data_IF_557141810511
#
_entry.id   IF_557141810511
#
_cell.length_a   1.000
_cell.length_b   1.000
_cell.length_c   1.000
_cell.angle_alpha   90.00
_cell.angle_beta   90.00
_cell.angle_gamma   90.00
#
_symmetry.space_group_name_H-M   'P 1'
#
loop_
_entity.id
_entity.type
_entity.pdbx_description
1 polymer ?
#
# COMPACT_ATOMS: atom_id res chain seq x y z
N UNK A 1 -65.64 -12.05 45.71
CA UNK A 1 -64.34 -11.86 44.85
C UNK A 1 -63.62 -13.94 44.37
N UNK A 2 -63.89 -13.97 42.96
CA UNK A 2 -63.55 -15.35 43.06
C UNK A 2 -61.94 -16.07 42.88
N UNK A 3 -61.64 -16.02 44.18
CA UNK A 3 -60.49 -15.71 44.18
C UNK A 3 -59.06 -17.03 43.79
N UNK A 4 -60.01 -17.80 43.15
CA UNK A 4 -59.26 -19.53 42.04
C UNK A 4 -59.29 -18.46 40.61
N UNK A 5 -60.04 -17.95 40.28
CA UNK A 5 -59.99 -16.96 38.75
C UNK A 5 -59.66 -16.21 38.32
N UNK A 6 -58.77 -15.56 40.10
CA UNK A 6 -58.01 -14.20 40.32
C UNK A 6 -56.29 -14.62 40.25
N UNK A 7 -56.23 -16.22 41.24
CA UNK A 7 -54.94 -16.94 40.86
C UNK A 7 -54.03 -17.14 39.38
N UNK A 8 -55.32 -17.88 38.99
CA UNK A 8 -55.35 -18.49 37.36
C UNK A 8 -55.14 -17.44 36.51
N UNK A 9 -55.59 -16.10 36.74
CA UNK A 9 -55.35 -15.16 35.66
C UNK A 9 -54.09 -14.46 35.65
N UNK A 10 -53.95 -14.20 37.38
CA UNK A 10 -52.01 -13.77 37.61
C UNK A 10 -50.77 -14.84 37.05
N UNK A 11 -51.76 -16.30 37.52
CA UNK A 11 -50.00 -17.28 36.81
C UNK A 11 -50.70 -16.96 35.22
N UNK A 12 -51.23 -16.55 34.65
CA UNK A 12 -51.53 -16.80 32.93
C UNK A 12 -50.42 -15.15 32.62
N UNK A 13 -50.47 -14.18 33.70
CA UNK A 13 -49.79 -13.11 33.46
C UNK A 13 -48.19 -13.01 33.80
N UNK A 14 -48.13 -13.92 35.05
CA UNK A 14 -46.79 -13.77 35.18
C UNK A 14 -46.15 -14.81 34.15
N UNK A 15 -46.58 -16.06 33.25
CA UNK A 15 -45.92 -16.23 32.33
C UNK A 15 -45.71 -15.76 31.19
N UNK A 16 -46.98 -14.83 30.61
CA UNK A 16 -46.64 -14.37 29.35
C UNK A 16 -45.57 -13.25 29.57
N UNK A 17 -45.46 -12.72 30.54
CA UNK A 17 -44.40 -11.96 31.28
C UNK A 17 -42.61 -12.31 30.85
N UNK A 18 -42.92 -13.43 31.74
CA UNK A 18 -41.68 -14.41 31.20
C UNK A 18 -41.81 -14.81 29.90
N UNK A 19 -42.61 -15.17 28.90
CA UNK A 19 -42.49 -15.55 27.78
C UNK A 19 -41.94 -13.94 26.53
N UNK A 20 -42.47 -12.63 26.99
CA UNK A 20 -42.10 -11.40 26.71
C UNK A 20 -40.94 -11.77 26.69
N UNK A 21 -40.11 -11.50 28.14
CA UNK A 21 -38.70 -11.35 28.24
C UNK A 21 -37.76 -11.93 27.60
N UNK A 22 -38.16 -13.53 26.98
CA UNK A 22 -37.51 -14.54 26.55
C UNK A 22 -37.17 -13.76 25.29
N UNK A 23 -38.25 -13.54 24.39
CA UNK A 23 -38.49 -13.08 23.09
C UNK A 23 -37.63 -12.15 23.01
N UNK A 24 -37.45 -10.53 23.52
CA UNK A 24 -37.05 -9.89 23.90
C UNK A 24 -35.25 -10.05 24.04
N UNK A 25 -35.19 -11.09 24.89
CA UNK A 25 -33.55 -11.63 25.04
C UNK A 25 -32.97 -12.31 23.82
N UNK A 26 -34.19 -12.79 23.26
CA UNK A 26 -33.52 -13.59 22.15
C UNK A 26 -33.35 -12.42 20.60
N UNK A 27 -34.25 -11.96 20.38
CA UNK A 27 -33.84 -10.01 19.65
C UNK A 27 -33.05 -9.19 19.96
N UNK A 28 -32.60 -9.31 21.30
CA UNK A 28 -31.55 -8.70 21.71
C UNK A 28 -30.25 -9.11 21.22
N UNK A 29 -30.13 -10.98 21.41
CA UNK A 29 -28.97 -11.62 20.87
C UNK A 29 -28.90 -11.53 19.73
N UNK A 30 -29.92 -11.51 18.76
CA UNK A 30 -30.08 -11.36 17.33
C UNK A 30 -29.06 -10.53 16.66
N UNK A 31 -29.89 -9.11 17.40
CA UNK A 31 -29.35 -7.81 16.88
C UNK A 31 -27.98 -7.93 17.02
N UNK A 32 -27.35 -8.11 18.46
CA UNK A 32 -25.76 -8.46 18.84
C UNK A 32 -24.79 -9.24 17.87
N UNK A 33 -25.82 -10.49 17.29
CA UNK A 33 -24.56 -11.48 16.21
C UNK A 33 -24.70 -10.75 15.11
N UNK A 34 -25.76 -9.54 14.85
CA UNK A 34 -25.75 -9.27 13.51
C UNK A 34 -24.99 -7.84 13.21
N UNK A 35 -24.86 -6.98 14.51
CA UNK A 35 -24.22 -5.92 14.68
C UNK A 35 -22.34 -6.93 14.25
N UNK A 36 -22.22 -7.51 15.21
CA UNK A 36 -20.82 -8.27 15.30
C UNK A 36 -20.42 -8.99 14.00
N UNK A 37 -21.34 -9.57 13.09
CA UNK A 37 -21.14 -10.13 11.78
C UNK A 37 -20.78 -8.73 10.87
N UNK A 38 -21.05 -7.48 10.76
CA UNK A 38 -21.06 -6.32 9.96
C UNK A 38 -19.67 -5.82 10.74
N UNK A 39 -19.66 -5.44 11.57
CA UNK A 39 -18.41 -5.33 12.30
C UNK A 39 -16.97 -5.74 11.70
N UNK A 40 -17.39 -7.66 11.44
CA UNK A 40 -16.07 -8.48 10.60
C UNK A 40 -16.37 -8.07 9.20
N UNK A 41 -17.72 -8.01 8.46
CA UNK A 41 -17.77 -7.71 7.39
C UNK A 41 -16.48 -6.69 6.91
N UNK A 42 -15.61 -7.29 6.11
CA UNK A 42 -14.72 -6.88 5.30
C UNK A 42 -15.61 -5.44 4.28
N UNK A 43 -15.55 -4.80 4.29
CA UNK A 43 -16.02 -3.88 3.15
C UNK A 43 -15.10 -3.64 2.28
N UNK A 44 -15.24 -4.39 1.01
CA UNK A 44 -14.36 -4.24 -0.06
C UNK A 44 -14.71 -3.03 -1.18
N UNK A 45 -14.15 -2.07 -0.77
CA UNK A 45 -14.24 -0.76 -1.66
C UNK A 45 -13.48 -0.92 -2.73
N UNK A 46 -14.49 -1.37 -3.87
CA UNK A 46 -13.91 -1.27 -5.23
C UNK A 46 -13.64 0.17 -5.86
N UNK A 47 -12.55 0.67 -5.74
CA UNK A 47 -11.40 1.72 -6.51
C UNK A 47 -11.30 0.46 -8.12
N UNK A 48 -11.69 1.31 -8.89
CA UNK A 48 -11.48 1.00 -10.50
C UNK A 48 -10.58 1.98 -10.97
N UNK A 49 -9.46 2.09 -11.20
CA UNK A 49 -8.61 2.37 -11.91
C UNK A 49 -8.74 2.08 -13.20
N UNK A 50 -8.48 2.96 -14.51
CA UNK A 50 -8.94 2.74 -15.74
C UNK A 50 -8.31 1.25 -16.46
N UNK A 51 -7.75 0.49 -15.68
CA UNK A 51 -6.79 -0.94 -16.65
C UNK A 51 -7.00 -2.45 -15.49
N UNK A 52 -7.94 -2.90 -15.01
CA UNK A 52 -7.76 -4.43 -14.10
C UNK A 52 -8.68 -5.31 -14.98
N UNK A 53 -8.33 -5.99 -15.68
CA UNK A 53 -8.40 -6.95 -16.44
C UNK A 53 -9.28 -8.14 -15.14
N UNK A 54 -8.82 -8.35 -13.56
CA UNK A 54 -9.61 -9.02 -12.79
C UNK A 54 -10.27 -8.73 -11.61
N UNK A 55 -11.15 -9.13 -10.72
CA UNK A 55 -11.38 -8.73 -9.54
C UNK A 55 -10.50 -8.43 -8.17
N UNK A 56 -10.07 -7.30 -8.19
CA UNK A 56 -9.30 -6.81 -7.41
C UNK A 56 -9.78 -6.42 -5.47
N UNK A 57 -9.63 -7.29 -5.00
CA UNK A 57 -9.93 -6.63 -3.58
C UNK A 57 -8.64 -6.15 -2.37
N UNK A 58 -9.94 -4.74 -2.16
CA UNK A 58 -8.86 -3.94 -1.33
C UNK A 58 -9.81 -3.65 0.09
N UNK A 59 -8.67 -4.62 0.89
CA UNK A 59 -9.02 -4.79 2.02
C UNK A 59 -8.33 -3.62 2.74
N UNK A 60 -8.97 -2.86 4.37
CA UNK A 60 -8.46 -1.91 5.07
C UNK A 60 -7.09 -2.01 4.86
N UNK A 61 -6.09 -3.04 4.88
CA UNK A 61 -4.88 -3.31 5.24
C UNK A 61 -4.04 -4.12 4.38
N UNK A 62 -4.50 -4.65 3.23
CA UNK A 62 -4.07 -5.38 2.18
C UNK A 62 -4.69 -5.36 1.07
N UNK A 63 -4.27 -5.31 -0.15
CA UNK A 63 -4.60 -5.22 -1.88
C UNK A 63 -3.91 -6.10 -1.81
N UNK A 64 -4.93 -6.53 -3.26
CA UNK A 64 -4.13 -7.52 -4.45
C UNK A 64 -3.28 -7.47 -5.15
N UNK A 65 -2.20 -8.61 -5.26
CA UNK A 65 -1.24 -8.62 -6.27
C UNK A 65 -0.79 -7.42 -7.46
N UNK A 66 -2.25 -7.21 -8.33
CA UNK A 66 -2.58 -6.32 -9.30
C UNK A 66 -2.67 -4.96 -9.15
N UNK A 67 -3.17 -4.63 -7.67
CA UNK A 67 -2.99 -2.99 -6.92
C UNK A 67 -1.84 -2.88 -6.65
N UNK A 68 -1.13 -3.74 -6.22
CA UNK A 68 0.45 -3.57 -5.73
C UNK A 68 0.80 -3.34 -7.15
N UNK A 69 1.28 -4.11 -8.49
CA UNK A 69 1.90 -3.70 -9.11
C UNK A 69 1.38 -2.78 -9.98
N UNK A 70 0.24 -2.04 -10.14
CA UNK A 70 -0.31 -1.15 -10.71
C UNK A 70 0.46 0.19 -10.05
N UNK A 71 0.21 0.04 -8.44
CA UNK A 71 0.49 1.50 -7.75
C UNK A 71 2.27 0.93 -7.96
N UNK A 72 3.16 0.17 -8.09
CA UNK A 72 4.60 -0.09 -8.46
C UNK A 72 5.37 0.49 -9.83
N UNK A 73 3.90 0.11 -10.50
CA UNK A 73 4.44 0.81 -12.20
C UNK A 73 4.10 2.38 -12.46
N UNK A 74 3.12 2.65 -11.35
CA UNK A 74 2.72 4.20 -11.28
C UNK A 74 3.94 5.03 -11.01
N UNK A 75 4.11 4.23 -9.67
CA UNK A 75 5.40 5.72 -8.90
C UNK A 75 6.72 5.23 -9.75
N UNK A 76 6.72 4.05 -10.05
CA UNK A 76 8.19 3.92 -11.02
C UNK A 76 8.15 4.90 -12.33
N UNK A 77 6.79 5.36 -13.02
CA UNK A 77 6.97 6.27 -14.34
C UNK A 77 7.18 7.39 -13.62
N UNK A 78 6.31 7.85 -12.31
CA UNK A 78 6.48 8.98 -12.28
C UNK A 78 7.72 9.22 -11.48
N UNK A 79 9.42 8.75 -11.26
CA UNK A 79 10.51 8.26 -10.62
C UNK A 79 11.29 8.40 -11.94
N UNK A 80 11.41 7.59 -12.39
CA UNK A 80 12.09 7.28 -14.04
C UNK A 80 11.81 8.82 -15.46
N UNK A 81 11.29 9.11 -15.00
CA UNK A 81 10.63 10.30 -15.62
C UNK A 81 10.47 11.74 -15.07
N UNK A 82 11.45 11.53 -14.24
CA UNK A 82 11.86 12.95 -13.64
C UNK A 82 12.66 14.49 -14.37
N UNK A 83 11.50 15.23 -14.67
CA UNK A 83 12.52 16.57 -15.29
C UNK A 83 12.86 17.57 -14.05
N UNK A 84 13.62 18.78 -14.36
CA UNK A 84 13.81 19.95 -13.23
C UNK A 84 12.39 20.98 -13.34
N UNK A 85 11.63 20.49 -14.34
CA UNK A 85 10.39 21.36 -14.16
C UNK A 85 9.27 20.95 -13.75
N UNK A 86 8.43 19.44 -13.45
CA UNK A 86 8.24 18.34 -13.01
C UNK A 86 8.35 17.95 -11.16
N UNK A 87 9.65 18.31 -10.97
CA UNK A 87 9.69 17.66 -9.77
C UNK A 87 9.68 18.40 -8.88
N UNK A 88 9.59 19.49 -8.78
CA UNK A 88 8.43 20.07 -7.70
C UNK A 88 7.02 19.67 -7.50
N UNK A 89 6.13 19.51 -8.35
CA UNK A 89 5.10 18.78 -8.39
C UNK A 89 5.14 17.47 -8.20
N UNK A 90 5.89 16.52 -8.34
CA UNK A 90 6.13 14.78 -8.29
C UNK A 90 6.66 14.91 -6.96
N UNK A 91 7.10 16.39 -6.38
CA UNK A 91 7.19 15.59 -4.76
C UNK A 91 6.22 15.92 -4.01
N UNK A 92 5.17 17.02 -4.18
CA UNK A 92 4.04 17.60 -3.64
C UNK A 92 2.74 15.98 -3.98
N UNK A 93 2.78 15.72 -5.04
CA UNK A 93 2.38 14.24 -5.40
C UNK A 93 2.67 13.41 -4.61
N UNK A 94 3.87 12.49 -4.39
CA UNK A 94 4.54 11.57 -3.92
C UNK A 94 4.55 11.57 -2.36
N UNK A 95 4.65 12.84 -1.86
CA UNK A 95 4.83 13.01 -0.38
C UNK A 95 3.45 12.34 0.68
N UNK A 96 2.14 12.37 0.01
CA UNK A 96 1.24 11.86 1.01
C UNK A 96 1.51 10.19 1.10
N UNK A 97 2.01 10.06 -0.31
CA UNK A 97 2.33 8.36 -0.80
C UNK A 97 3.20 7.70 0.26
N UNK A 98 4.26 8.66 0.52
CA UNK A 98 5.37 8.35 1.07
C UNK A 98 5.45 7.80 2.62
N UNK A 99 6.03 6.52 3.22
CA UNK A 99 6.11 6.78 4.73
C UNK A 99 7.21 7.77 5.65
N UNK A 100 7.01 8.16 6.13
CA UNK A 100 7.46 9.08 7.24
C UNK A 100 9.41 9.30 6.78
N UNK A 101 9.82 7.84 7.30
CA UNK A 101 10.95 7.59 7.16
C UNK A 101 11.72 7.82 5.52
N UNK A 102 11.13 7.51 4.34
CA UNK A 102 11.25 7.47 2.92
C UNK A 102 11.18 9.17 2.45
N UNK A 103 10.04 9.71 3.24
CA UNK A 103 10.19 11.29 3.14
C UNK A 103 11.28 12.20 2.54
N UNK A 104 12.38 11.87 3.34
CA UNK A 104 13.61 12.27 3.34
C UNK A 104 14.78 11.94 2.47
N UNK A 105 14.43 10.56 1.78
CA UNK A 105 15.73 9.96 1.17
C UNK A 105 15.52 10.25 -0.14
N UNK A 106 13.77 9.88 -0.22
CA UNK A 106 13.19 10.45 -1.45
C UNK A 106 13.27 11.50 -2.62
N UNK A 107 13.57 13.05 -1.46
CA UNK A 107 13.45 14.20 -1.71
C UNK A 107 14.94 14.38 -2.00
N UNK A 108 15.64 13.87 -1.61
CA UNK A 108 17.60 14.00 -1.25
C UNK A 108 17.69 13.20 -3.05
N UNK A 109 17.31 12.24 -3.15
CA UNK A 109 17.29 11.43 -4.31
C UNK A 109 16.81 12.15 -5.47
N UNK A 110 15.21 13.20 -5.75
CA UNK A 110 14.75 13.74 -6.49
C UNK A 110 15.94 14.92 -6.73
N UNK A 111 16.31 15.80 -5.68
CA UNK A 111 17.36 17.45 -5.88
C UNK A 111 18.21 16.26 -6.54
N UNK A 112 19.43 15.54 -5.79
CA UNK A 112 20.33 15.20 -6.44
C UNK A 112 20.43 14.70 -8.56
N UNK A 113 18.88 13.82 -8.66
CA UNK A 113 18.87 13.99 -9.93
C UNK A 113 18.24 15.25 -10.64
N UNK A 114 17.59 15.71 -10.10
CA UNK A 114 17.64 17.21 -11.18
C UNK A 114 19.07 18.20 -11.09
N UNK A 115 19.74 18.01 -10.26
CA UNK A 115 20.57 19.02 -10.13
C UNK A 115 21.46 18.07 -11.18
N UNK A 116 21.88 16.70 -11.38
CA UNK A 116 22.28 16.23 -12.53
C UNK A 116 21.92 16.34 -13.84
N UNK A 117 20.68 16.20 -14.01
CA UNK A 117 19.76 16.50 -15.27
C UNK A 117 20.74 17.98 -15.33
N UNK A 118 20.45 19.02 -14.70
CA UNK A 118 20.57 20.36 -14.90
C UNK A 118 22.13 20.85 -15.34
N UNK A 119 23.09 20.33 -14.84
CA UNK A 119 24.24 20.43 -14.78
C UNK A 119 24.55 19.69 -15.93
N UNK A 120 24.80 18.31 -16.40
CA UNK A 120 24.78 17.73 -17.89
C UNK A 120 24.37 18.08 -18.92
N UNK A 121 23.21 18.55 -18.43
CA UNK A 121 21.89 19.44 -19.95
C UNK A 121 21.61 17.64 -20.27
N UNK A 122 20.96 16.69 -19.92
CA UNK A 122 20.48 15.57 -20.14
C UNK A 122 18.80 15.44 -19.54
N UNK A 123 18.57 14.58 -20.07
CA UNK A 123 17.20 14.11 -20.31
C UNK A 123 17.08 13.16 -19.93
N UNK A 124 16.43 12.44 -18.95
CA UNK A 124 16.06 10.87 -18.79
C UNK A 124 14.34 10.51 -18.90
N UNK A 125 14.66 9.07 -19.69
CA UNK A 125 13.21 8.32 -19.78
C UNK A 125 13.21 7.48 -19.45
N UNK A 126 12.24 6.62 -19.04
CA UNK A 126 12.47 5.47 -18.39
C UNK A 126 10.94 4.75 -18.73
N UNK A 127 11.20 3.59 -19.47
CA UNK A 127 10.13 3.11 -20.40
C UNK A 127 10.42 1.32 -19.89
N UNK A 128 9.00 1.08 -19.26
CA UNK A 128 8.93 -0.09 -18.25
C UNK A 128 8.35 -1.40 -19.26
N UNK A 129 9.47 -2.39 -18.92
CA UNK A 129 9.15 -3.92 -20.17
C UNK A 129 8.31 -4.86 -19.48
N UNK A 130 8.68 -4.59 -17.81
CA UNK A 130 8.58 -6.08 -16.97
C UNK A 130 7.94 -5.18 -15.59
N UNK A 131 6.56 -5.85 -15.16
CA UNK A 131 6.50 -5.98 -13.85
C UNK A 131 6.16 -6.98 -13.06
N UNK A 132 6.67 -7.52 -12.24
CA UNK A 132 6.92 -8.47 -11.50
C UNK A 132 6.66 -8.17 -9.67
N UNK A 133 5.32 -8.83 -9.15
CA UNK A 133 5.45 -9.12 -7.93
C UNK A 133 6.12 -10.46 -7.37
N UNK A 134 7.20 -9.82 -6.16
CA UNK A 134 7.83 -10.87 -5.43
C UNK A 134 6.64 -11.47 -4.10
N UNK A 135 6.14 -12.56 -3.85
CA UNK A 135 5.54 -12.22 -2.75
C UNK A 135 6.60 -12.44 -1.56
N UNK A 136 7.56 -13.28 -1.43
CA UNK A 136 8.50 -12.98 -0.14
C UNK A 136 9.16 -11.86 0.34
N UNK A 137 9.00 -10.56 -0.56
CA UNK A 137 9.19 -9.77 0.23
C UNK A 137 8.29 -8.36 -0.25
N UNK A 138 6.63 -8.95 -0.52
CA UNK A 138 6.01 -8.06 -0.66
C UNK A 138 6.12 -6.93 -1.55
N UNK A 139 7.13 -6.94 -2.56
CA UNK A 139 7.86 -6.12 -3.31
C UNK A 139 6.74 -6.43 -5.02
N UNK A 140 7.15 -5.35 -5.52
CA UNK A 140 6.85 -4.88 -6.93
C UNK A 140 8.49 -4.49 -7.54
N UNK A 141 8.66 -5.41 -8.73
CA UNK A 141 10.03 -5.17 -9.42
C UNK A 141 9.32 -4.89 -11.06
N UNK A 142 9.77 -3.34 -11.27
CA UNK A 142 9.50 -3.05 -12.25
C UNK A 142 11.33 -2.98 -13.15
N UNK A 143 11.43 -3.47 -14.36
CA UNK A 143 12.35 -3.39 -14.85
C UNK A 143 11.97 -2.93 -16.33
N UNK A 144 12.81 -2.70 -17.09
CA UNK A 144 12.84 -2.11 -18.20
C UNK A 144 14.12 -1.01 -18.50
N UNK A 145 13.82 0.14 -19.60
CA UNK A 145 15.05 0.63 -20.68
C UNK A 145 14.45 2.17 -19.64
N UNK A 146 15.72 2.29 -19.50
CA UNK A 146 16.51 4.10 -19.28
C UNK A 146 16.83 4.53 -20.59
N UNK A 147 16.32 5.51 -21.28
CA UNK A 147 17.23 6.56 -22.46
C UNK A 147 17.72 7.52 -21.62
N UNK A 148 19.11 8.22 -22.09
CA UNK A 148 19.64 9.31 -21.28
C UNK A 148 19.62 10.05 -23.24
N UNK A 149 19.55 11.36 -22.75
CA UNK A 149 19.95 12.27 -23.63
C UNK A 149 20.48 13.34 -23.43
N UNK A 150 21.59 13.66 -24.14
CA UNK A 150 22.11 15.00 -24.09
C UNK A 150 22.39 15.79 -25.43
N UNK A 151 22.76 16.76 -25.05
CA UNK A 151 22.70 17.92 -26.17
C UNK A 151 24.03 17.66 -26.94
N UNK A 152 23.51 17.02 -28.60
CA UNK A 152 24.24 16.76 -29.68
C UNK A 152 25.04 15.43 -29.65
N UNK A 153 24.62 14.38 -28.73
CA UNK A 153 25.15 12.95 -28.39
C UNK A 153 24.02 11.61 -28.60
N UNK A 154 24.32 10.74 -29.65
CA UNK A 154 22.97 10.24 -29.49
C UNK A 154 22.35 9.36 -28.26
N UNK A 155 21.32 9.17 -27.94
CA UNK A 155 20.48 8.95 -26.90
C UNK A 155 21.30 7.10 -26.49
N UNK A 156 21.56 7.52 -25.27
CA UNK A 156 22.45 6.17 -24.86
C UNK A 156 21.18 5.38 -23.97
N UNK A 157 20.93 4.29 -24.08
CA UNK A 157 20.04 3.24 -23.71
C UNK A 157 20.68 2.80 -22.68
N UNK A 158 20.20 2.38 -21.26
CA UNK A 158 20.76 1.43 -20.17
C UNK A 158 19.31 0.53 -19.62
N UNK A 159 19.98 -0.75 -18.91
CA UNK A 159 18.69 -1.08 -18.31
C UNK A 159 18.52 -0.68 -16.61
N UNK A 160 17.69 -0.56 -16.20
CA UNK A 160 17.15 -0.16 -15.03
C UNK A 160 16.06 -0.87 -14.23
N UNK A 161 15.90 -1.21 -13.44
CA UNK A 161 15.07 -1.87 -12.20
C UNK A 161 14.63 -1.08 -11.44
N UNK A 162 13.39 -0.99 -10.55
CA UNK A 162 12.95 -0.53 -9.51
C UNK A 162 12.40 -1.44 -8.93
N UNK A 163 12.66 -1.36 -7.02
CA UNK A 163 11.93 -2.38 -6.36
C UNK A 163 11.00 -1.00 -5.69
N UNK A 164 9.89 -1.07 -5.62
CA UNK A 164 8.47 -0.57 -5.12
C UNK A 164 7.78 -1.68 -4.00
N UNK A 165 8.17 -1.20 -2.64
CA UNK A 165 7.05 -2.38 -1.12
C UNK A 165 6.00 -0.87 -1.45
N UNK A 166 4.55 -1.30 -1.55
CA UNK A 166 3.62 -1.28 -1.86
C UNK A 166 2.40 -1.77 -0.34
N UNK A 167 2.63 -0.90 0.79
CA UNK A 167 1.55 -1.24 1.92
C UNK A 167 0.51 -0.21 1.83
N UNK A 168 -0.85 -1.00 2.56
CA UNK A 168 -2.26 -0.52 2.47
C UNK A 168 -2.77 -0.21 3.75
N UNK A 169 -2.98 1.35 4.07
CA UNK A 169 -3.65 1.64 5.60
C UNK A 169 -5.14 2.70 5.44
N UNK A 170 -5.51 2.10 5.64
CA UNK A 170 -6.74 2.73 5.83
C UNK A 170 -7.46 3.38 4.33
N UNK A 171 -7.19 1.75 3.48
CA UNK A 171 -7.50 1.96 1.96
C UNK A 171 -7.22 2.94 1.07
N UNK A 172 -5.99 3.77 1.92
CA UNK A 172 -4.67 4.14 1.51
C UNK A 172 -2.75 3.54 1.07
N UNK A 173 -2.39 3.22 -0.09
CA UNK A 173 -1.21 3.04 -0.55
C UNK A 173 -0.14 3.76 0.31
N UNK A 174 1.08 2.70 0.66
CA UNK A 174 1.88 3.83 1.37
C UNK A 174 2.89 2.98 1.12
N UNK A 175 3.96 4.10 0.50
CA UNK A 175 5.19 3.20 -0.01
C UNK A 175 6.31 3.08 1.27
N UNK A 176 6.64 1.55 1.49
CA UNK A 176 7.38 1.94 2.40
C UNK A 176 8.88 1.41 1.92
N UNK A 177 9.77 1.15 1.15
CA UNK A 177 10.56 1.06 0.43
C UNK A 177 10.28 1.20 -0.82
N UNK A 178 11.32 1.79 -1.48
CA UNK A 178 12.06 2.31 -2.64
C UNK A 178 13.48 2.15 -3.12
N UNK A 179 13.85 0.95 -4.31
CA UNK A 179 14.88 1.44 -4.44
C UNK A 179 15.36 1.17 -5.94
N UNK A 180 16.37 1.77 -6.76
CA UNK A 180 16.23 1.17 -7.89
C UNK A 180 18.41 1.58 -8.60
N UNK A 181 18.30 0.22 -9.00
CA UNK A 181 19.88 -0.11 -9.76
C UNK A 181 19.80 -0.83 -11.19
N UNK A 182 20.56 -0.82 -11.88
CA UNK A 182 21.12 -1.29 -13.24
C UNK A 182 21.20 -2.96 -13.36
N UNK A 183 21.80 -3.40 -12.15
CA UNK A 183 22.24 -4.79 -12.35
C UNK A 183 22.24 -5.42 -10.93
N UNK A 184 22.34 -6.50 -10.75
CA UNK A 184 22.33 -7.69 -9.62
C UNK A 184 23.72 -7.01 -8.73
N UNK A 185 24.49 -6.90 -9.24
CA UNK A 185 25.82 -6.42 -8.44
C UNK A 185 25.63 -5.52 -7.80
N UNK A 186 25.15 -4.15 -8.48
CA UNK A 186 24.76 -2.54 -7.43
C UNK A 186 23.93 -2.77 -6.31
N UNK A 187 22.64 -3.97 -7.03
CA UNK A 187 21.58 -4.30 -5.74
C UNK A 187 22.86 -5.14 -4.50
N UNK A 188 23.32 -5.98 -4.67
CA UNK A 188 24.22 -6.93 -3.73
C UNK A 188 24.72 -5.55 -2.82
N UNK A 189 25.64 -4.51 -3.68
CA UNK A 189 26.72 -3.52 -3.04
C UNK A 189 25.58 -2.51 -2.31
N UNK A 190 24.34 -2.21 -2.67
CA UNK A 190 23.60 -1.35 -1.67
C UNK A 190 23.00 -1.92 -0.95
N UNK A 191 22.96 -3.58 -0.26
CA UNK A 191 22.14 -3.84 0.33
C UNK A 191 23.30 -4.48 1.57
N UNK A 192 24.47 -4.69 1.26
CA UNK A 192 25.79 -4.92 1.92
C UNK A 192 26.23 -3.49 3.11
N UNK A 193 26.09 -2.27 2.00
CA UNK A 193 26.02 -1.12 2.67
C UNK A 193 25.10 -0.90 3.65
N UNK A 194 23.83 -1.31 3.37
CA UNK A 194 22.50 -1.02 4.56
C UNK A 194 22.69 -2.07 5.81
N UNK A 195 23.46 -2.90 5.49
CA UNK A 195 24.04 -4.00 6.96
C UNK A 195 25.04 -3.67 7.80
N UNK A 196 26.05 -3.15 7.17
CA UNK A 196 27.36 -2.56 7.82
C UNK A 196 27.09 -1.72 8.60
N UNK A 197 25.81 -0.76 8.82
CA UNK A 197 25.66 0.05 9.49
C UNK A 197 24.70 -0.31 10.69
N UNK A 198 25.00 -1.84 11.01
CA UNK A 198 24.09 -2.46 12.05
C UNK A 198 25.22 -3.20 12.58
N UNK A 199 26.87 -2.91 12.98
CA UNK A 199 27.34 -4.04 13.79
C UNK A 199 26.84 -3.86 14.80
N UNK A 200 26.38 -5.01 15.21
CA UNK A 200 25.95 -5.59 16.94
C UNK A 200 27.09 -4.56 18.01
N UNK A 201 27.22 -4.15 18.68
CA UNK A 201 27.68 -3.56 20.02
C UNK A 201 27.76 -4.92 20.21
N UNK A 202 29.03 -6.20 20.38
CA UNK A 202 29.08 -6.85 20.94
C UNK A 202 28.88 -6.88 22.51
N UNK A 203 28.07 -7.38 23.08
CA UNK A 203 28.24 -7.38 24.39
C UNK A 203 29.24 -8.58 24.88
N UNK A 204 30.31 -7.83 25.89
CA UNK A 204 31.84 -8.06 26.41
C UNK A 204 30.97 -8.59 27.41
N UNK A 205 31.07 -10.08 27.66
CA UNK A 205 30.68 -10.67 29.22
C UNK A 205 31.91 -11.11 29.38
#
# INVERSE_FOLDING_TARGET
MNLVRFRQTWQRLVTENRFHRGLLIALFATNLLTLSALLQAERTVVLVPPILESQVNVARASASQEVKEAWGLFVTELLGNVTPTNAPFLRQTLEPLLSPGLRRAVAGILDDQVEALQRDRVSVRFAPELVQYEAGTDRVRVSGKQVITGPGADPVTRPRTYEVQVAFRNYRPLITYLDAYQDARERKQRGADSTADVAPAASTQ
#
